data_IF_463449182904
#
_entry.id   IF_463449182904
#
_cell.length_a   1.000
_cell.length_b   1.000
_cell.length_c   1.000
_cell.angle_alpha   90.00
_cell.angle_beta   90.00
_cell.angle_gamma   90.00
#
_symmetry.space_group_name_H-M   'P 1'
#
loop_
_entity.id
_entity.type
_entity.pdbx_description
1 polymer ?
#
# COMPACT_ATOMS: atom_id res chain seq x y z
N UNK A 1 0.26 2.91 -5.99
CA UNK A 1 -0.49 1.47 -5.70
C UNK A 1 -1.08 2.01 -4.47
N UNK A 2 -2.73 1.47 -4.36
CA UNK A 2 -3.21 1.90 -2.63
C UNK A 2 -3.39 0.39 -2.39
N UNK A 3 -4.01 -0.12 -1.41
CA UNK A 3 -4.71 -0.96 -0.77
C UNK A 3 -5.45 -1.14 0.53
N UNK A 4 -6.52 -1.60 0.21
CA UNK A 4 -7.46 -1.58 1.63
C UNK A 4 -8.72 -2.75 2.18
N UNK A 5 -8.49 -2.91 3.15
CA UNK A 5 -9.14 -4.28 3.26
C UNK A 5 -10.94 -3.91 3.50
N UNK A 6 -11.32 -5.11 2.76
CA UNK A 6 -12.62 -5.23 2.38
C UNK A 6 -13.39 -6.35 3.22
N UNK A 7 -12.95 -7.43 4.22
CA UNK A 7 -13.37 -8.47 4.88
C UNK A 7 -12.55 -8.78 5.22
N UNK A 8 -12.61 -10.33 5.82
CA UNK A 8 -12.26 -11.04 7.02
C UNK A 8 -11.10 -11.95 5.79
N UNK A 9 -11.74 -12.45 4.32
CA UNK A 9 -11.40 -13.18 3.67
C UNK A 9 -12.48 -13.20 2.97
N UNK A 10 -11.99 -13.69 1.10
CA UNK A 10 -12.70 -13.88 0.02
C UNK A 10 -12.45 -15.06 -0.82
N UNK A 11 -13.13 -15.94 -1.38
CA UNK A 11 -13.60 -16.84 -2.03
C UNK A 11 -13.62 -16.32 -3.28
N UNK A 12 -12.01 -16.11 -3.58
CA UNK A 12 -12.13 -15.79 -5.31
C UNK A 12 -13.14 -17.09 -6.40
N UNK A 13 -13.00 -17.88 -6.54
CA UNK A 13 -13.60 -18.82 -7.08
C UNK A 13 -15.00 -17.82 -7.39
N UNK A 14 -15.81 -17.73 -6.45
CA UNK A 14 -16.99 -16.95 -6.54
C UNK A 14 -16.57 -15.55 -6.54
N UNK A 15 -15.87 -14.65 -6.39
CA UNK A 15 -15.84 -13.34 -6.78
C UNK A 15 -15.24 -13.22 -8.22
N UNK A 16 -14.58 -14.13 -8.98
CA UNK A 16 -14.25 -14.33 -10.45
C UNK A 16 -15.43 -14.31 -11.14
N UNK A 17 -16.09 -15.34 -10.70
CA UNK A 17 -17.28 -15.66 -11.57
C UNK A 17 -18.26 -14.34 -11.20
N UNK A 18 -18.63 -13.43 -10.16
CA UNK A 18 -19.33 -12.65 -10.18
C UNK A 18 -18.94 -11.39 -10.64
N UNK A 19 -17.63 -11.42 -10.83
CA UNK A 19 -16.95 -10.19 -11.37
C UNK A 19 -16.87 -10.02 -13.43
N UNK A 20 -17.00 -9.45 -13.85
CA UNK A 20 -16.96 -9.74 -15.20
C UNK A 20 -15.61 -9.28 -15.93
N UNK A 21 -14.95 -9.44 -16.29
CA UNK A 21 -13.54 -9.59 -16.84
C UNK A 21 -12.32 -9.60 -16.17
N UNK A 22 -12.56 -10.12 -14.57
CA UNK A 22 -11.84 -10.85 -14.01
C UNK A 22 -10.96 -12.17 -14.47
N UNK A 23 -9.38 -12.06 -14.12
CA UNK A 23 -8.85 -13.43 -14.83
C UNK A 23 -8.25 -13.66 -13.33
N UNK A 24 -6.96 -14.59 -13.51
CA UNK A 24 -6.48 -15.22 -12.33
C UNK A 24 -5.09 -14.75 -12.70
N UNK A 25 -4.58 -14.14 -11.79
CA UNK A 25 -3.06 -13.59 -12.01
C UNK A 25 -1.75 -14.22 -12.32
N UNK A 26 -1.39 -14.53 -13.48
CA UNK A 26 -0.08 -15.30 -13.86
C UNK A 26 1.15 -14.56 -13.74
N UNK A 27 1.40 -15.34 -12.56
CA UNK A 27 3.05 -14.54 -12.02
C UNK A 27 3.93 -15.07 -13.54
N UNK A 28 4.78 -14.21 -14.33
CA UNK A 28 5.89 -14.50 -15.74
C UNK A 28 6.86 -15.67 -14.52
N UNK A 29 6.87 -17.37 -15.37
CA UNK A 29 7.75 -17.95 -14.52
C UNK A 29 8.75 -17.91 -14.71
N UNK A 30 9.25 -16.89 -15.79
CA UNK A 30 10.78 -16.83 -15.78
C UNK A 30 11.63 -15.61 -15.04
N UNK A 31 11.40 -15.06 -13.95
CA UNK A 31 11.17 -13.40 -12.99
C UNK A 31 10.57 -13.32 -11.77
N UNK A 32 10.40 -15.12 -11.55
CA UNK A 32 9.98 -15.52 -10.26
C UNK A 32 11.02 -14.57 -9.48
N UNK A 33 10.87 -14.01 -8.36
CA UNK A 33 12.06 -14.07 -7.01
C UNK A 33 12.15 -15.09 -6.55
N UNK A 34 12.96 -15.88 -6.07
CA UNK A 34 12.95 -17.26 -5.84
C UNK A 34 12.19 -17.28 -4.43
N UNK A 35 11.24 -18.04 -4.15
CA UNK A 35 10.27 -17.88 -2.88
C UNK A 35 9.18 -16.54 -3.34
N UNK A 36 8.72 -16.62 -4.06
CA UNK A 36 7.21 -15.29 -4.53
C UNK A 36 6.91 -17.09 -5.10
N UNK A 37 5.72 -17.43 -4.23
CA UNK A 37 5.13 -18.37 -4.80
C UNK A 37 3.67 -17.96 -4.35
N UNK A 38 2.24 -17.69 -5.20
CA UNK A 38 1.50 -17.50 -4.79
C UNK A 38 0.53 -18.60 -4.70
N UNK A 39 0.45 -19.35 -3.27
CA UNK A 39 -0.84 -20.92 -2.98
C UNK A 39 -1.73 -20.22 -3.37
N UNK A 40 -2.24 -19.24 -3.74
CA UNK A 40 -3.58 -18.83 -4.23
C UNK A 40 -3.69 -17.31 -5.17
N UNK A 41 -3.33 -17.60 -6.23
CA UNK A 41 -3.21 -16.90 -7.16
C UNK A 41 -4.45 -15.58 -7.21
N UNK A 42 -3.84 -13.84 -6.86
CA UNK A 42 -5.15 -13.10 -6.76
C UNK A 42 -6.11 -12.74 -8.00
N UNK A 43 -7.21 -12.71 -7.65
CA UNK A 43 -7.80 -12.21 -9.15
C UNK A 43 -7.21 -10.95 -9.45
N UNK A 44 -7.63 -10.72 -11.27
CA UNK A 44 -7.21 -9.43 -11.56
C UNK A 44 -7.97 -9.00 -12.72
N UNK A 45 -8.13 -7.51 -12.27
CA UNK A 45 -9.15 -6.51 -13.82
C UNK A 45 -7.56 -5.91 -13.49
N UNK A 46 -8.20 -5.31 -15.21
CA UNK A 46 -7.68 -4.25 -16.13
C UNK A 46 -8.93 -3.17 -16.22
N UNK A 47 -8.54 -1.89 -15.97
CA UNK A 47 -9.37 -0.62 -15.87
C UNK A 47 -9.06 0.05 -16.70
N UNK A 48 -9.45 1.33 -17.43
CA UNK A 48 -9.34 2.59 -17.41
C UNK A 48 -9.50 3.41 -16.89
N UNK A 49 -8.36 4.39 -15.97
CA UNK A 49 -8.64 5.00 -15.11
C UNK A 49 -9.16 6.65 -15.13
N UNK A 50 -9.19 7.58 -13.86
CA UNK A 50 -9.87 8.69 -14.57
C UNK A 50 -8.42 9.51 -15.47
N UNK A 51 -9.35 10.19 -16.39
CA UNK A 51 -8.12 11.25 -16.66
C UNK A 51 -7.68 12.64 -15.87
N UNK A 52 -5.98 12.37 -15.68
CA UNK A 52 -5.78 13.24 -14.34
C UNK A 52 -4.59 14.36 -14.81
N UNK A 53 -4.61 15.70 -14.66
CA UNK A 53 -3.56 16.37 -14.59
C UNK A 53 -2.65 16.94 -13.89
N UNK A 54 -1.52 16.25 -13.90
CA UNK A 54 -0.47 16.65 -12.95
C UNK A 54 0.63 17.30 -13.33
N UNK A 55 1.20 18.37 -13.20
CA UNK A 55 2.51 19.00 -13.21
C UNK A 55 2.17 19.91 -15.01
N UNK A 56 1.39 20.07 -15.48
CA UNK A 56 0.50 20.48 -16.61
C UNK A 56 1.00 19.19 -17.82
N UNK A 57 0.77 17.89 -17.15
CA UNK A 57 1.04 16.69 -17.98
C UNK A 57 -0.36 16.19 -17.78
N UNK A 58 -1.22 16.44 -19.12
CA UNK A 58 -2.90 15.38 -19.18
C UNK A 58 -2.22 13.55 -18.97
N UNK A 59 -2.51 13.04 -18.30
CA UNK A 59 -2.34 11.84 -18.03
C UNK A 59 -3.86 10.57 -18.27
N UNK A 60 -3.41 9.79 -18.78
CA UNK A 60 -4.61 8.67 -18.71
C UNK A 60 -4.25 7.72 -17.87
N UNK A 61 -4.36 7.26 -16.94
CA UNK A 61 -4.22 6.00 -16.13
C UNK A 61 -4.59 4.69 -16.92
N UNK A 62 -3.86 3.48 -16.63
CA UNK A 62 -4.34 2.54 -16.55
C UNK A 62 -4.53 1.74 -14.68
N UNK A 63 -5.41 1.25 -14.81
CA UNK A 63 -5.86 0.77 -13.23
C UNK A 63 -5.76 -0.55 -13.71
N UNK A 64 -4.95 -1.12 -12.48
CA UNK A 64 -4.85 -2.98 -12.20
C UNK A 64 -5.56 -3.39 -11.11
N UNK A 65 -6.64 -3.64 -10.46
CA UNK A 65 -6.75 -4.08 -9.56
C UNK A 65 -6.56 -5.68 -8.98
N UNK A 66 -6.09 -5.96 -7.86
CA UNK A 66 -5.85 -7.30 -7.51
C UNK A 66 -6.86 -7.74 -6.21
N UNK A 67 -7.45 -8.87 -6.36
CA UNK A 67 -7.96 -9.20 -5.15
C UNK A 67 -7.34 -10.50 -4.86
N UNK A 68 -6.95 -10.52 -3.26
CA UNK A 68 -6.12 -11.61 -2.60
C UNK A 68 -7.46 -12.08 -1.52
N UNK A 69 -7.18 -13.56 -1.43
CA UNK A 69 -8.26 -14.22 -0.65
C UNK A 69 -8.36 -14.02 0.86
N UNK A 70 -6.93 -13.50 1.60
CA UNK A 70 -6.96 -12.87 3.02
C UNK A 70 -8.07 -11.83 3.29
N UNK A 71 -8.87 -11.13 1.92
CA UNK A 71 -9.45 -9.91 2.07
C UNK A 71 -9.14 -8.30 1.66
N UNK A 72 -7.76 -8.62 1.46
CA UNK A 72 -7.91 -7.37 0.84
C UNK A 72 -7.78 -6.70 -0.88
N UNK A 73 -7.97 -5.89 -1.11
CA UNK A 73 -7.59 -5.55 -2.60
C UNK A 73 -6.33 -4.33 -2.73
N UNK A 74 -5.90 -4.51 -3.47
CA UNK A 74 -4.65 -3.62 -4.29
C UNK A 74 -5.06 -2.86 -5.38
N UNK A 75 -5.00 -1.46 -5.56
CA UNK A 75 -5.28 -1.21 -7.40
C UNK A 75 -3.79 -0.52 -7.02
N UNK A 76 -3.08 -0.91 -8.72
CA UNK A 76 -1.92 -0.15 -9.17
C UNK A 76 -2.21 1.13 -9.93
N UNK A 77 -2.19 2.04 -10.06
CA UNK A 77 -2.47 2.98 -11.30
C UNK A 77 -1.42 3.09 -12.00
N UNK A 78 -1.18 3.29 -12.86
CA UNK A 78 -0.17 3.30 -14.29
C UNK A 78 0.02 4.47 -14.54
N UNK A 79 0.91 5.27 -14.32
CA UNK A 79 0.99 6.85 -15.35
C UNK A 79 1.97 7.07 -16.55
N UNK A 80 2.00 6.30 -17.28
CA UNK A 80 3.07 6.17 -18.37
C UNK A 80 3.07 7.79 -18.74
N UNK A 81 4.64 8.17 -18.79
CA UNK A 81 5.20 9.66 -19.12
C UNK A 81 6.35 9.77 -19.62
N UNK A 82 6.76 10.56 -20.54
CA UNK A 82 8.26 11.05 -21.16
C UNK A 82 8.36 12.11 -20.23
N UNK A 83 9.46 12.52 -20.10
CA UNK A 83 9.78 13.87 -19.88
C UNK A 83 11.20 14.21 -19.51
N UNK A 84 11.84 15.07 -19.11
CA UNK A 84 13.19 15.48 -18.36
C UNK A 84 13.01 14.56 -16.72
N UNK A 85 14.30 14.53 -16.25
CA UNK A 85 14.47 14.27 -14.93
C UNK A 85 14.31 14.93 -13.96
N UNK A 86 14.10 16.56 -13.86
CA UNK A 86 13.47 17.31 -13.09
C UNK A 86 12.16 17.15 -13.01
N UNK A 87 11.52 16.33 -13.77
CA UNK A 87 9.97 16.16 -13.18
C UNK A 87 9.70 15.38 -12.20
N UNK A 88 10.70 14.49 -12.12
CA UNK A 88 10.36 13.38 -10.88
C UNK A 88 10.05 13.59 -9.52
N UNK A 89 11.11 14.22 -9.18
CA UNK A 89 10.80 14.69 -8.07
C UNK A 89 8.76 15.89 -7.96
N UNK A 90 9.26 16.40 -8.74
CA UNK A 90 7.39 17.48 -8.84
C UNK A 90 6.05 16.21 -8.90
N UNK A 91 6.63 15.55 -9.55
CA UNK A 91 5.18 14.15 -9.80
C UNK A 91 5.09 13.50 -8.53
N UNK A 92 6.84 13.23 -7.88
CA UNK A 92 6.31 12.50 -6.39
C UNK A 92 5.32 13.32 -5.87
N UNK A 93 5.52 14.36 -5.07
CA UNK A 93 5.09 15.61 -4.88
C UNK A 93 3.66 15.80 -5.14
N UNK A 94 3.25 15.53 -6.25
CA UNK A 94 1.67 15.93 -6.84
C UNK A 94 1.44 14.72 -7.06
N UNK A 95 1.65 13.25 -6.57
CA UNK A 95 1.16 12.37 -6.64
C UNK A 95 0.92 11.22 -5.56
N UNK A 96 1.75 12.21 -4.59
CA UNK A 96 1.89 11.58 -3.22
C UNK A 96 0.83 11.99 -2.49
N UNK A 97 -0.09 11.04 -1.82
CA UNK A 97 -1.41 11.43 -1.41
C UNK A 97 -2.63 12.20 -2.56
N UNK A 98 -2.55 12.36 -4.15
CA UNK A 98 -3.46 12.47 -4.68
C UNK A 98 -4.80 12.30 -4.32
N UNK A 99 -5.75 13.21 -3.84
CA UNK A 99 -7.16 12.91 -3.47
C UNK A 99 -7.78 12.37 -4.52
N UNK A 100 -7.78 12.92 -5.31
CA UNK A 100 -8.97 12.33 -6.82
C UNK A 100 -8.67 11.34 -6.96
N UNK A 101 -7.18 10.40 -7.05
CA UNK A 101 -6.97 8.92 -7.32
C UNK A 101 -7.40 8.30 -5.92
N UNK A 102 -7.47 8.92 -4.80
CA UNK A 102 -7.56 7.92 -3.72
C UNK A 102 -9.51 8.07 -3.58
N UNK A 103 -10.07 8.76 -4.17
CA UNK A 103 -11.52 8.71 -3.72
C UNK A 103 -12.24 8.06 -4.89
N UNK A 104 -11.61 7.91 -6.41
CA UNK A 104 -11.43 7.04 -7.40
C UNK A 104 -11.54 5.57 -6.92
N UNK A 105 -10.17 5.24 -6.46
CA UNK A 105 -9.74 4.15 -5.68
C UNK A 105 -10.98 3.50 -4.79
N UNK A 106 -11.38 4.25 -4.04
CA UNK A 106 -12.52 3.51 -2.98
C UNK A 106 -13.81 3.64 -3.70
N UNK A 107 -14.21 4.53 -4.37
CA UNK A 107 -15.52 4.28 -5.31
C UNK A 107 -15.14 2.78 -6.11
N UNK A 108 -13.81 2.81 -6.70
CA UNK A 108 -14.03 1.40 -7.37
C UNK A 108 -14.02 0.16 -6.49
N UNK A 109 -13.23 0.08 -5.44
CA UNK A 109 -13.67 -0.63 -4.57
C UNK A 109 -14.64 -0.78 -3.68
N UNK A 110 -15.31 -0.53 -3.70
CA UNK A 110 -16.82 -0.45 -3.67
C UNK A 110 -17.63 -0.71 -4.49
N UNK A 111 -17.56 -0.48 -5.58
CA UNK A 111 -18.29 -1.38 -6.71
C UNK A 111 -17.85 -2.42 -6.99
N UNK A 112 -16.28 -2.84 -6.60
CA UNK A 112 -16.22 -4.20 -6.49
C UNK A 112 -16.78 -4.94 -5.55
N UNK A 113 -16.49 -4.38 -4.21
CA UNK A 113 -17.01 -5.44 -3.27
C UNK A 113 -19.02 -5.79 -3.30
N UNK A 114 -19.70 -4.63 -4.05
CA UNK A 114 -21.03 -4.80 -4.35
C UNK A 114 -21.35 -6.01 -5.50
N UNK A 115 -20.65 -5.98 -6.29
CA UNK A 115 -20.25 -7.00 -7.43
C UNK A 115 -20.36 -8.10 -6.55
N UNK A 116 -19.04 -8.73 -5.99
CA UNK A 116 -18.13 -9.66 -4.96
C UNK A 116 -19.73 -10.66 -4.19
N UNK A 117 -20.35 -9.43 -3.39
CA UNK A 117 -21.21 -10.08 -2.34
C UNK A 117 -21.10 -10.89 -1.63
N UNK A 118 -21.90 -11.77 -1.49
CA UNK A 118 -21.79 -13.38 -0.92
C UNK A 118 -20.38 -13.87 -0.68
N UNK A 119 -19.50 -13.35 -1.50
CA UNK A 119 -18.00 -13.94 -1.72
C UNK A 119 -16.91 -13.58 -0.85
N UNK A 120 -17.48 -12.49 -0.18
CA UNK A 120 -16.71 -11.52 1.15
C UNK A 120 -17.54 -11.93 2.07
N UNK A 121 -16.53 -12.66 2.46
CA UNK A 121 -17.04 -13.00 4.42
C UNK A 121 -16.85 -12.05 5.26
N UNK A 122 -17.60 -11.66 5.94
CA UNK A 122 -17.52 -10.53 7.05
C UNK A 122 -17.01 -9.17 6.37
N UNK A 123 -18.04 -8.69 5.04
CA UNK A 123 -17.39 -7.68 4.61
C UNK A 123 -17.28 -6.40 5.14
N UNK A 124 -16.38 -5.45 5.39
CA UNK A 124 -15.90 -4.32 5.79
C UNK A 124 -15.01 -3.83 5.24
N UNK A 125 -15.12 -2.46 4.67
CA UNK A 125 -14.22 -1.70 3.88
C UNK A 125 -13.21 -1.08 4.87
N UNK A 126 -12.56 -0.99 5.12
CA UNK A 126 -11.26 -0.18 6.03
C UNK A 126 -11.59 1.23 6.05
N UNK A 127 -11.51 1.75 6.77
CA UNK A 127 -10.71 3.51 6.75
C UNK A 127 -9.26 3.57 6.53
N UNK A 128 -8.54 2.16 6.79
CA UNK A 128 -7.46 2.64 6.44
C UNK A 128 -7.16 2.02 4.76
N UNK A 129 -6.11 3.23 4.45
CA UNK A 129 -5.46 2.77 2.91
C UNK A 129 -3.90 2.70 2.85
N UNK A 130 -3.30 1.47 2.70
CA UNK A 130 -2.02 1.87 2.21
C UNK A 130 -1.43 2.32 1.25
N UNK A 131 -1.05 3.49 0.92
CA UNK A 131 -0.20 4.29 -0.41
C UNK A 131 1.41 3.70 -0.33
N UNK A 132 1.25 3.27 -1.96
CA UNK A 132 2.84 3.25 -2.04
C UNK A 132 2.74 4.27 -3.26
N UNK A 133 3.87 5.19 -3.19
CA UNK A 133 4.39 5.28 -4.97
C UNK A 133 6.17 4.43 -5.25
N UNK A 134 5.83 3.81 -6.92
CA UNK A 134 6.49 3.75 -7.75
C UNK A 134 7.17 4.50 -8.54
N UNK A 135 8.25 5.09 -8.50
CA UNK A 135 8.88 5.62 -10.15
C UNK A 135 9.67 4.20 -10.40
N UNK A 136 9.48 4.04 -12.06
CA UNK A 136 9.61 2.69 -12.89
C UNK A 136 10.27 3.95 -13.96
N UNK A 137 11.43 4.20 -14.07
CA UNK A 137 11.83 4.68 -14.93
C UNK A 137 12.93 3.67 -15.83
N UNK A 138 11.75 3.39 -17.07
CA UNK A 138 12.53 2.52 -18.07
C UNK A 138 13.80 2.88 -19.02
N UNK A 139 14.14 4.17 -19.06
CA UNK A 139 15.50 4.34 -19.62
C UNK A 139 15.94 5.87 -19.37
N UNK A 140 16.98 6.25 -19.37
CA UNK A 140 17.42 7.66 -18.90
C UNK A 140 18.23 7.72 -20.13
N UNK A 141 18.37 8.93 -21.28
CA UNK A 141 19.04 9.23 -22.19
C UNK A 141 20.46 9.31 -21.18
N UNK A 142 21.54 9.89 -21.51
CA UNK A 142 23.03 9.97 -21.60
C UNK A 142 23.06 9.19 -19.94
N UNK A 143 22.47 8.66 -19.29
CA UNK A 143 23.12 7.76 -18.04
C UNK A 143 24.20 6.89 -18.56
N UNK A 144 25.22 6.89 -17.71
CA UNK A 144 26.24 6.09 -18.43
C UNK A 144 26.29 4.54 -17.78
N UNK A 145 26.32 3.43 -17.87
CA UNK A 145 26.42 2.15 -17.50
C UNK A 145 28.32 1.92 -16.40
N UNK A 146 28.16 1.61 -15.10
CA UNK A 146 26.97 0.88 -14.45
C UNK A 146 26.54 2.03 -13.90
N UNK A 147 24.89 1.65 -14.11
CA UNK A 147 23.92 2.67 -13.06
C UNK A 147 24.46 2.41 -11.77
N UNK A 148 24.75 3.97 -11.20
CA UNK A 148 24.84 3.87 -9.68
C UNK A 148 24.20 5.33 -8.52
N UNK A 149 24.04 4.79 -7.53
CA UNK A 149 23.63 6.22 -7.24
C UNK A 149 24.40 7.40 -7.43
N UNK A 150 25.54 7.21 -6.90
CA UNK A 150 26.38 8.35 -7.70
C UNK A 150 26.10 9.25 -8.89
N UNK A 151 25.87 8.10 -9.81
CA UNK A 151 25.69 8.73 -11.24
C UNK A 151 24.20 9.60 -11.42
N UNK A 152 23.29 9.31 -10.64
CA UNK A 152 22.43 9.94 -10.57
C UNK A 152 21.92 11.41 -9.56
N UNK A 153 22.64 10.85 -8.47
CA UNK A 153 23.17 11.93 -7.13
C UNK A 153 21.77 11.94 -6.15
N UNK A 154 22.43 11.28 -4.68
CA UNK A 154 22.03 10.77 -3.66
C UNK A 154 21.08 11.95 -3.31
N UNK A 155 21.15 13.03 -3.40
CA UNK A 155 20.17 14.14 -3.24
C UNK A 155 18.96 14.27 -3.65
N UNK A 156 19.67 13.69 -5.51
CA UNK A 156 18.00 13.79 -6.55
C UNK A 156 17.24 12.49 -6.48
N UNK A 157 17.65 11.49 -5.89
CA UNK A 157 16.79 9.95 -5.36
C UNK A 157 15.73 10.59 -4.38
N UNK A 158 16.60 11.43 -3.13
CA UNK A 158 16.44 11.70 -1.89
C UNK A 158 14.65 12.41 -1.83
N UNK A 159 15.27 13.43 -2.87
CA UNK A 159 13.99 14.31 -2.93
C UNK A 159 12.75 13.53 -3.87
N UNK A 160 13.50 12.59 -4.71
CA UNK A 160 12.20 11.98 -5.12
C UNK A 160 11.14 11.24 -4.83
N UNK A 161 11.96 10.35 -3.60
CA UNK A 161 11.64 9.07 -2.66
C UNK A 161 10.70 10.20 -1.56
N UNK A 162 11.27 11.30 -0.95
CA UNK A 162 10.90 12.30 -0.12
C UNK A 162 9.65 13.04 -0.34
N UNK A 163 9.72 12.97 -1.89
CA UNK A 163 8.79 14.09 -2.64
C UNK A 163 8.80 15.37 -1.91
N UNK A 164 10.13 15.72 -1.80
CA UNK A 164 10.45 16.99 -1.74
C UNK A 164 11.77 18.06 -2.29
N UNK A 165 11.32 19.05 -2.41
CA UNK A 165 12.25 19.72 -3.95
C UNK A 165 13.19 20.78 -2.86
N UNK A 166 12.64 20.95 -1.40
CA UNK A 166 13.73 21.53 -0.74
C UNK A 166 14.97 20.91 -0.20
N UNK A 167 16.06 21.45 0.15
CA UNK A 167 17.23 20.97 0.57
C UNK A 167 16.86 19.70 1.70
N UNK A 168 17.25 18.77 1.82
CA UNK A 168 17.06 17.40 2.59
C UNK A 168 18.74 17.26 3.40
N UNK A 169 18.52 17.44 4.48
CA UNK A 169 19.46 16.94 5.75
C UNK A 169 20.31 16.13 5.10
N UNK A 170 21.80 15.81 5.41
CA UNK A 170 22.88 14.98 5.03
C UNK A 170 22.76 13.50 5.43
N UNK A 171 21.59 13.69 6.61
CA UNK A 171 21.08 12.36 7.72
C UNK A 171 20.15 11.98 6.25
N UNK A 172 19.04 12.48 6.41
CA UNK A 172 17.87 12.11 5.29
C UNK A 172 18.40 11.50 4.39
N UNK A 173 19.43 12.33 3.63
CA UNK A 173 19.42 12.03 2.30
C UNK A 173 20.29 10.20 2.24
N UNK A 174 21.27 9.92 3.28
CA UNK A 174 21.91 9.15 3.69
C UNK A 174 20.47 7.99 3.87
N UNK A 175 19.52 8.18 4.69
CA UNK A 175 18.58 7.51 5.29
C UNK A 175 17.58 6.81 4.08
N UNK A 176 17.28 7.48 2.82
CA UNK A 176 16.59 7.62 1.71
C UNK A 176 17.33 6.76 1.12
N UNK A 177 18.77 6.73 0.83
CA UNK A 177 19.09 5.68 -0.08
C UNK A 177 19.93 4.11 0.23
N UNK A 178 19.87 4.26 1.30
CA UNK A 178 20.19 2.91 2.20
C UNK A 178 19.76 1.68 2.09
N UNK A 179 18.36 1.78 1.39
CA UNK A 179 17.63 0.50 1.06
C UNK A 179 18.04 0.33 -0.90
N UNK A 180 19.10 0.44 -1.31
CA UNK A 180 19.73 0.70 -2.65
C UNK A 180 20.00 -0.83 -3.25
N UNK A 181 19.77 -1.45 -3.90
CA UNK A 181 20.10 -2.76 -4.53
C UNK A 181 19.92 -2.83 -6.02
N UNK A 182 20.56 -3.85 -6.76
CA UNK A 182 20.98 -3.69 -7.86
C UNK A 182 21.36 -5.14 -8.14
N UNK A 183 20.97 -5.75 -9.36
CA UNK A 183 21.34 -7.40 -9.68
C UNK A 183 22.21 -7.14 -10.91
N UNK A 184 22.24 -6.23 -11.99
CA UNK A 184 23.09 -6.01 -13.00
C UNK A 184 23.49 -4.70 -13.08
N UNK A 185 24.45 -4.43 -14.33
CA UNK A 185 25.14 -3.10 -14.45
C UNK A 185 24.24 -1.98 -15.05
N UNK A 186 22.96 -2.03 -15.25
CA UNK A 186 21.79 -1.81 -15.76
C UNK A 186 20.70 -0.97 -15.03
N UNK A 187 20.54 -1.77 -13.87
CA UNK A 187 19.55 -1.67 -13.07
C UNK A 187 19.86 -0.81 -11.46
N UNK A 188 19.02 -0.31 -10.87
CA UNK A 188 18.90 -0.16 -10.02
C UNK A 188 17.90 0.54 -8.90
N UNK A 189 17.41 -0.40 -7.85
CA UNK A 189 16.03 -0.18 -7.15
C UNK A 189 16.42 0.65 -5.80
N UNK A 190 15.56 1.71 -5.45
CA UNK A 190 15.87 2.23 -4.18
C UNK A 190 14.76 2.46 -3.67
N UNK A 191 14.46 1.56 -1.96
CA UNK A 191 13.34 1.49 -1.80
C UNK A 191 13.35 2.41 -0.30
N UNK A 192 12.24 2.77 -0.33
CA UNK A 192 12.05 3.44 1.38
C UNK A 192 10.73 3.59 1.41
N UNK A 193 10.60 3.88 2.95
CA UNK A 193 9.05 3.38 3.11
C UNK A 193 7.95 3.93 3.10
N UNK A 194 7.57 4.80 1.81
CA UNK A 194 7.07 5.42 1.19
C UNK A 194 6.71 5.26 -0.16
N UNK A 195 8.15 5.14 -0.63
CA UNK A 195 8.29 5.09 -2.13
C UNK A 195 9.48 4.26 -2.62
N UNK A 196 9.59 3.75 -4.16
CA UNK A 196 10.50 3.43 -4.21
C UNK A 196 10.66 4.07 -5.77
N UNK A 197 12.32 4.18 -6.37
CA UNK A 197 12.55 4.92 -7.44
C UNK A 197 13.53 3.47 -8.06
N UNK A 198 12.77 2.92 -9.09
CA UNK A 198 13.37 1.75 -9.91
C UNK A 198 13.85 1.94 -10.89
N UNK A 199 15.18 1.63 -11.58
CA UNK A 199 15.59 2.20 -13.24
C UNK A 199 15.86 0.79 -13.51
N UNK A 200 15.20 0.60 -14.62
CA UNK A 200 15.41 -0.99 -15.15
C UNK A 200 14.09 -1.41 -16.25
N UNK A 201 14.85 -1.27 -17.25
CA UNK A 201 13.80 -2.06 -19.03
C UNK A 201 12.91 -2.79 -18.29
N UNK A 202 12.77 -3.45 -17.67
CA UNK A 202 11.71 -4.32 -17.16
C UNK A 202 11.46 -4.36 -16.07
N UNK A 203 10.75 -3.46 -15.04
CA UNK A 203 10.33 -3.03 -13.57
C UNK A 203 9.49 -3.82 -12.90
N UNK A 204 8.69 -4.93 -13.90
CA UNK A 204 7.66 -5.23 -13.56
C UNK A 204 7.91 -6.18 -12.12
N UNK A 205 8.48 -6.86 -12.42
CA UNK A 205 8.69 -7.96 -11.40
C UNK A 205 9.07 -7.58 -9.99
N UNK A 206 9.98 -5.94 -10.22
CA UNK A 206 10.22 -5.42 -8.81
C UNK A 206 8.61 -4.56 -8.50
N UNK A 207 7.87 -4.21 -9.39
CA UNK A 207 6.66 -3.76 -9.07
C UNK A 207 5.65 -4.55 -8.60
N UNK A 208 5.46 -5.88 -8.79
CA UNK A 208 4.83 -7.01 -8.34
C UNK A 208 5.35 -7.11 -6.46
N UNK A 209 6.24 -7.09 -6.69
CA UNK A 209 7.11 -7.25 -4.82
C UNK A 209 6.72 -6.24 -4.50
N UNK A 210 6.56 -5.01 -4.69
CA UNK A 210 6.12 -3.79 -3.49
C UNK A 210 4.81 -3.59 -3.53
N UNK A 211 4.02 -4.11 -4.88
CA UNK A 211 2.68 -4.72 -4.16
C UNK A 211 2.30 -5.40 -3.31
N UNK A 212 2.48 -6.46 -3.33
CA UNK A 212 2.46 -7.20 -2.09
C UNK A 212 2.95 -6.96 -0.85
N UNK A 213 4.09 -6.63 -0.92
CA UNK A 213 4.22 -5.88 0.19
C UNK A 213 3.84 -4.64 0.98
N UNK A 214 3.01 -3.62 0.07
CA UNK A 214 2.13 -2.71 0.40
C UNK A 214 0.88 -3.63 0.85
N UNK A 215 0.33 -4.22 0.58
CA UNK A 215 -0.73 -5.31 0.89
C UNK A 215 -0.39 -5.91 2.09
N UNK A 216 0.92 -6.44 2.20
CA UNK A 216 1.80 -7.12 3.78
C UNK A 216 1.24 -5.98 4.88
N UNK A 217 1.92 -4.55 4.90
CA UNK A 217 1.85 -3.84 5.79
C UNK A 217 0.55 -3.33 5.83
N UNK A 218 -0.52 -3.45 5.15
CA UNK A 218 -2.12 -3.07 5.67
C UNK A 218 -2.26 -4.15 6.66
N UNK A 219 -2.23 -5.78 6.09
CA UNK A 219 -2.46 -6.22 6.95
C UNK A 219 -2.01 -6.61 8.43
N UNK A 220 -1.23 -5.91 8.41
CA UNK A 220 -0.30 -5.95 9.78
C UNK A 220 -0.84 -4.48 10.57
N UNK A 221 -0.68 -3.39 9.73
CA UNK A 221 -1.58 -2.54 10.63
C UNK A 221 -3.05 -2.80 10.63
N UNK A 222 -3.81 -3.40 10.14
CA UNK A 222 -4.90 -4.07 10.65
C UNK A 222 -5.09 -4.76 11.61
N UNK A 223 -4.44 -5.92 11.55
CA UNK A 223 -4.30 -6.62 13.01
C UNK A 223 -4.08 -5.60 14.23
N UNK A 224 -2.66 -4.84 14.09
CA UNK A 224 -2.18 -4.08 15.14
C UNK A 224 -3.49 -3.06 15.54
N UNK A 225 -4.21 -2.08 14.85
CA UNK A 225 -5.56 -1.73 15.21
C UNK A 225 -6.52 -2.56 16.11
N UNK A 226 -6.66 -4.13 15.92
CA UNK A 226 -7.66 -5.14 15.96
C UNK A 226 -7.09 -5.13 17.58
N UNK A 227 -6.09 -5.63 17.38
CA UNK A 227 -5.43 -5.80 18.77
C UNK A 227 -5.65 -4.84 20.09
N UNK A 228 -5.24 -3.98 19.40
CA UNK A 228 -4.91 -2.01 20.13
C UNK A 228 -6.48 -2.01 20.84
N UNK A 229 -7.62 -2.28 20.19
CA UNK A 229 -9.06 -2.39 20.25
C UNK A 229 -9.85 -3.75 21.11
N UNK A 230 -8.90 -4.87 20.96
CA UNK A 230 -9.64 -6.04 21.89
C UNK A 230 -8.67 -5.82 23.46
N UNK A 231 -7.49 -5.10 23.76
CA UNK A 231 -6.87 -4.65 24.48
C UNK A 231 -7.82 -3.50 25.65
N UNK A 232 -7.60 -2.48 24.29
CA UNK A 232 -8.91 -1.15 25.37
C UNK A 232 -10.21 -1.70 25.69
N UNK A 233 -10.82 -2.76 25.23
CA UNK A 233 -12.35 -3.51 26.12
C UNK A 233 -11.83 -4.34 26.87
N UNK A 234 -10.80 -5.06 26.74
CA UNK A 234 -10.72 -5.98 28.05
C UNK A 234 -9.93 -5.03 29.01
N UNK A 235 -9.17 -4.29 29.00
CA UNK A 235 -8.93 -3.34 30.01
C UNK A 235 -10.60 -2.28 30.60
N UNK A 236 -11.16 -2.20 29.81
CA UNK A 236 -12.30 -1.27 30.02
C UNK A 236 -13.13 -2.56 31.00
N UNK A 237 -13.40 -3.62 30.64
CA UNK A 237 -13.97 -4.54 31.50
C UNK A 237 -13.51 -5.12 32.81
N UNK A 238 -11.94 -4.69 33.00
CA UNK A 238 -11.32 -5.07 34.35
C UNK A 238 -11.83 -4.26 35.18
N UNK A 239 -11.54 -2.70 34.39
CA UNK A 239 -11.62 -1.48 35.28
C UNK A 239 -13.26 -1.51 35.79
N UNK A 240 -14.34 -1.61 35.14
CA UNK A 240 -15.42 -1.78 35.42
C UNK A 240 -15.78 -2.93 36.54
N UNK A 241 -15.23 -4.04 36.23
CA UNK A 241 -15.42 -4.64 37.07
C UNK A 241 -15.04 -4.99 38.40
N UNK A 242 -13.86 -4.07 38.93
CA UNK A 242 -12.97 -3.25 39.87
C UNK A 242 -13.75 -2.74 40.71
N UNK A 243 -13.94 -1.22 39.59
CA UNK A 243 -15.54 -0.48 40.36
C UNK A 243 -16.84 -0.67 41.20
N UNK A 244 -17.37 -2.04 40.10
CA UNK A 244 -18.78 -2.54 41.27
C UNK A 244 -18.06 -3.59 42.07
N UNK A 245 -16.95 -3.82 41.57
CA UNK A 245 -16.41 -4.60 43.67
C UNK A 245 -16.04 -3.95 44.39
N UNK A 246 -15.32 -2.99 44.25
CA UNK A 246 -15.21 -1.69 45.11
C UNK A 246 -16.91 -0.96 45.65
N UNK A 247 -17.78 -0.70 45.13
CA UNK A 247 -18.81 -0.10 45.28
C UNK A 247 -19.55 -1.20 46.41
N UNK A 248 -19.59 -2.62 46.01
CA UNK A 248 -20.27 -3.12 46.78
C UNK A 248 -19.35 -3.31 47.99
N UNK A 249 -18.66 -3.30 48.17
CA UNK A 249 -17.69 -3.26 49.43
C UNK A 249 -17.82 -1.94 50.17
N UNK A 250 -18.17 -1.01 49.74
CA UNK A 250 -18.22 0.26 50.65
C UNK A 250 -19.69 0.44 51.14
N UNK A 251 -20.43 -0.64 50.49
CA UNK A 251 -22.24 -0.32 50.42
C UNK A 251 -22.09 -1.48 51.99
N UNK A 252 -21.90 -2.69 52.01
CA UNK A 252 -21.17 -3.61 53.19
C UNK A 252 -20.37 -2.89 54.44
N UNK A 253 -19.68 -1.95 54.51
CA UNK A 253 -18.86 -1.50 55.57
C UNK A 253 -19.59 -0.08 55.53
N UNK A 254 -20.76 0.43 55.03
CA UNK A 254 -21.60 1.29 55.41
C UNK A 254 -22.66 0.64 56.39
N UNK A 255 -23.28 -0.16 55.87
CA UNK A 255 -24.07 -1.24 56.28
C UNK A 255 -23.88 -1.73 57.82
N UNK A 256 -22.40 -1.84 58.42
CA UNK A 256 -22.15 -2.95 59.06
C UNK A 256 -21.75 -1.09 60.15
N UNK A 257 -21.74 -0.20 59.77
CA UNK A 257 -21.06 0.85 60.49
C UNK A 257 -22.79 1.82 61.37
N UNK A 258 -23.70 1.57 60.35
CA UNK A 258 -24.95 2.06 61.10
C UNK A 258 -26.21 0.63 61.53
N UNK A 259 -25.25 -0.64 61.98
CA UNK A 259 -25.78 -1.49 63.30
C UNK A 259 -24.96 -1.64 64.38
N UNK A 260 -23.87 -0.47 64.38
CA UNK A 260 -23.04 0.33 65.84
C UNK A 260 -23.58 1.38 66.52
#
# INVERSE_FOLDING_TARGET
MLAMEVGLSIELDRAGAAVHGAGRARLPAQRNPGGFDWSSPPLTLEQDGPAITVEGLALLPSVQLRVFDFGAVSLEYRLPFSGHASLLTRLAMALSGHADLLADARARVQALCQAMGDAIRKPALSEFTEDYLAIAVRRIDGLAEPVSIGAIGEATIAGILRAESGPLSEQEVRDSVAGAVSYGVSDITVVDWNAALIIDAAPEACLDVLEFANVELLEYRTLDAQLDGALAEAYGTVTARRGAKGLRRGHRDLERLAEL
#
